data_IF_485210829355
#
_entry.id   IF_485210829355
#
_cell.length_a   1.000
_cell.length_b   1.000
_cell.length_c   1.000
_cell.angle_alpha   90.00
_cell.angle_beta   90.00
_cell.angle_gamma   90.00
#
_symmetry.space_group_name_H-M   'P 1'
#
loop_
_entity.id
_entity.type
_entity.pdbx_description
1 polymer ?
#
# COMPACT_ATOMS: atom_id res chain seq x y z
N UNK A 1 31.40 3.46 -47.98
CA UNK A 1 31.87 1.75 -47.31
C UNK A 1 31.08 3.00 -46.04
N UNK A 2 30.20 1.81 -45.14
CA UNK A 2 30.32 2.54 -43.86
C UNK A 2 31.51 2.07 -43.20
N UNK A 3 31.75 3.12 -42.17
CA UNK A 3 32.90 3.00 -41.31
C UNK A 3 32.67 2.14 -40.25
N UNK A 4 33.40 1.16 -39.91
CA UNK A 4 32.94 0.04 -38.77
C UNK A 4 33.05 0.93 -37.52
N UNK A 5 33.53 2.13 -37.01
CA UNK A 5 33.08 3.48 -36.11
C UNK A 5 31.28 3.82 -36.26
N UNK A 6 31.45 4.03 -37.09
CA UNK A 6 29.80 4.89 -37.59
C UNK A 6 28.29 3.53 -37.28
N UNK A 7 29.15 2.08 -37.59
CA UNK A 7 28.59 1.09 -37.61
C UNK A 7 28.31 0.33 -35.80
N UNK A 8 29.58 0.48 -35.27
CA UNK A 8 29.19 0.01 -34.12
C UNK A 8 28.68 1.26 -33.01
N UNK A 9 28.43 2.63 -33.22
CA UNK A 9 27.64 3.68 -32.80
C UNK A 9 26.65 2.99 -32.92
N UNK A 10 25.61 2.98 -33.98
CA UNK A 10 24.75 2.50 -34.51
C UNK A 10 23.89 1.41 -33.67
N UNK A 11 24.54 -0.10 -33.41
CA UNK A 11 24.72 -0.79 -32.74
C UNK A 11 23.98 -0.48 -31.15
N UNK A 12 25.06 0.04 -30.26
CA UNK A 12 24.81 0.46 -29.03
C UNK A 12 23.48 1.24 -28.75
N UNK A 13 23.36 1.92 -30.01
CA UNK A 13 21.99 2.85 -29.84
C UNK A 13 20.96 1.71 -29.81
N UNK A 14 21.01 1.22 -30.74
CA UNK A 14 19.90 -0.06 -30.82
C UNK A 14 19.60 -0.91 -29.31
N UNK A 15 21.10 -0.89 -28.98
CA UNK A 15 20.83 -1.78 -27.56
C UNK A 15 20.82 -1.20 -26.50
N UNK A 16 20.66 0.15 -26.26
CA UNK A 16 20.61 0.71 -25.01
C UNK A 16 18.85 1.29 -25.52
N UNK A 17 18.25 0.90 -26.62
CA UNK A 17 17.08 1.50 -26.48
C UNK A 17 16.00 0.01 -26.51
N UNK A 18 16.41 -1.20 -26.69
CA UNK A 18 16.12 -2.23 -26.26
C UNK A 18 16.21 -2.38 -25.03
N UNK A 19 16.89 -1.99 -24.07
CA UNK A 19 16.87 -2.32 -22.53
C UNK A 19 16.16 -1.13 -21.94
N UNK A 20 16.43 -0.41 -22.41
CA UNK A 20 15.00 1.21 -21.95
C UNK A 20 13.67 0.40 -21.88
N UNK A 21 13.35 -0.33 -23.50
CA UNK A 21 12.51 -0.71 -23.34
C UNK A 21 11.66 -2.39 -22.33
N UNK A 22 13.00 -2.83 -22.38
CA UNK A 22 12.80 -3.73 -21.26
C UNK A 22 12.29 -3.50 -19.71
N UNK A 23 13.30 -2.42 -19.45
CA UNK A 23 13.54 -1.58 -18.57
C UNK A 23 11.27 -1.14 -17.91
N UNK A 24 10.97 -0.53 -18.55
CA UNK A 24 9.53 0.10 -18.83
C UNK A 24 8.76 -1.42 -18.69
N UNK A 25 9.02 -2.34 -19.65
CA UNK A 25 8.09 -3.93 -19.37
C UNK A 25 7.98 -3.79 -17.89
N UNK A 26 9.34 -4.22 -17.40
CA UNK A 26 9.50 -4.75 -15.92
C UNK A 26 8.64 -3.83 -14.60
N UNK A 27 9.06 -2.50 -15.04
CA UNK A 27 8.39 -1.73 -13.93
C UNK A 27 6.92 -1.62 -14.07
N UNK A 28 6.05 -2.04 -15.55
CA UNK A 28 4.55 -1.97 -15.53
C UNK A 28 3.97 -3.35 -15.03
N UNK A 29 4.87 -4.66 -14.64
CA UNK A 29 4.50 -5.52 -13.69
C UNK A 29 4.94 -5.01 -12.09
N UNK A 30 5.17 -3.84 -12.01
CA UNK A 30 4.76 -3.53 -10.34
C UNK A 30 3.27 -4.00 -10.12
N UNK A 31 3.46 -5.24 -9.17
CA UNK A 31 1.68 -5.99 -8.90
C UNK A 31 1.07 -4.40 -8.25
N UNK A 32 0.03 -3.85 -8.51
CA UNK A 32 -0.51 -2.78 -7.61
C UNK A 32 -1.33 -3.23 -6.79
N UNK A 33 -0.90 -3.38 -5.62
CA UNK A 33 -1.68 -3.68 -3.98
C UNK A 33 -2.27 -2.84 -3.69
N UNK A 34 -3.45 -2.84 -3.93
CA UNK A 34 -3.95 -1.56 -2.97
C UNK A 34 -4.31 -2.13 -1.32
N UNK A 35 -3.47 -1.02 -0.59
CA UNK A 35 -3.68 -1.53 1.34
C UNK A 35 -5.32 -0.52 1.37
N UNK A 36 -6.06 -1.50 2.63
CA UNK A 36 -6.63 -0.52 3.33
C UNK A 36 -6.47 -0.64 4.81
N UNK A 37 -6.55 0.21 5.36
CA UNK A 37 -5.98 0.15 6.87
C UNK A 37 -7.09 1.01 7.95
N UNK A 38 -7.89 0.15 8.94
CA UNK A 38 -8.99 0.75 9.85
C UNK A 38 -9.19 0.17 10.92
N UNK A 39 -9.92 1.08 11.84
CA UNK A 39 -9.87 0.21 13.01
C UNK A 39 -11.65 -0.14 12.79
N UNK A 40 -11.90 -1.25 12.87
CA UNK A 40 -13.71 -1.59 13.27
C UNK A 40 -14.34 -0.67 13.39
N UNK A 41 -15.83 -0.85 13.25
CA UNK A 41 -16.80 -0.48 13.66
C UNK A 41 -17.10 -0.90 15.47
N UNK A 42 -16.90 -2.68 15.08
CA UNK A 42 -16.96 -2.55 16.94
C UNK A 42 -16.03 -2.13 17.59
N UNK A 43 -14.63 -2.29 17.14
CA UNK A 43 -13.26 -1.77 17.60
C UNK A 43 -14.07 -0.03 18.25
N UNK A 44 -14.05 0.82 17.45
CA UNK A 44 -14.44 2.08 17.53
C UNK A 44 -15.92 1.90 19.12
N UNK A 45 -16.87 1.51 18.68
CA UNK A 45 -17.43 1.30 19.62
C UNK A 45 -17.24 0.43 21.17
N UNK A 46 -15.99 -0.22 21.00
CA UNK A 46 -15.62 -0.74 22.37
C UNK A 46 -14.30 0.33 23.24
N UNK A 47 -13.76 1.13 22.30
CA UNK A 47 -13.07 2.04 22.84
C UNK A 47 -13.56 3.44 22.90
N UNK A 48 -14.47 3.88 21.95
CA UNK A 48 -15.28 5.82 21.74
C UNK A 48 -16.67 5.68 22.02
N UNK A 49 -17.23 4.29 21.55
CA UNK A 49 -18.89 3.76 21.86
C UNK A 49 -19.24 4.84 20.75
N UNK A 50 -18.53 4.70 19.31
CA UNK A 50 -18.78 5.24 18.67
C UNK A 50 -19.11 4.56 17.15
N UNK A 51 -20.58 4.64 16.62
CA UNK A 51 -20.95 3.73 16.06
C UNK A 51 -20.24 4.24 14.43
N UNK A 52 -19.27 4.10 14.32
CA UNK A 52 -18.22 4.61 12.97
C UNK A 52 -16.94 3.67 12.47
N UNK A 53 -16.74 3.91 11.46
CA UNK A 53 -15.27 3.11 10.96
C UNK A 53 -14.58 3.77 11.16
N UNK A 54 -13.04 3.95 11.80
CA UNK A 54 -11.96 4.70 11.30
C UNK A 54 -10.95 4.37 10.92
N UNK A 55 -10.91 4.74 9.00
CA UNK A 55 -10.16 4.45 7.78
C UNK A 55 -9.29 5.20 8.18
N UNK A 56 -7.61 4.38 8.06
CA UNK A 56 -6.31 5.18 8.13
C UNK A 56 -5.71 5.39 6.42
N UNK A 57 -5.93 4.43 5.99
CA UNK A 57 -5.54 3.87 4.83
C UNK A 57 -6.70 3.20 3.71
N UNK A 58 -7.14 3.96 2.76
CA UNK A 58 -8.04 4.00 1.70
C UNK A 58 -7.50 3.47 0.69
N UNK A 59 -7.75 2.34 -0.14
CA UNK A 59 -7.18 2.15 -1.46
C UNK A 59 -5.99 2.06 -1.91
N UNK A 60 -5.32 2.43 -0.78
CA UNK A 60 -3.67 2.92 -0.93
C UNK A 60 -3.53 4.18 -0.35
N UNK A 61 -4.49 5.02 -0.43
CA UNK A 61 -4.27 6.61 0.12
C UNK A 61 -4.59 6.91 1.41
N UNK A 62 -3.64 7.62 1.81
CA UNK A 62 -3.39 8.17 3.45
C UNK A 62 -5.30 8.77 3.96
N UNK A 63 -5.78 8.52 4.42
CA UNK A 63 -7.06 9.58 5.08
C UNK A 63 -6.44 10.70 5.97
N UNK A 64 -6.14 11.72 5.21
CA UNK A 64 -6.23 12.87 5.67
C UNK A 64 -6.90 13.81 7.00
N UNK A 65 -8.17 13.26 6.77
CA UNK A 65 -8.97 13.36 8.46
C UNK A 65 -8.56 12.44 9.50
N UNK A 66 -8.20 11.14 9.30
CA UNK A 66 -7.70 10.34 10.49
C UNK A 66 -6.62 10.37 10.85
N UNK A 67 -5.55 10.57 10.64
CA UNK A 67 -4.24 11.08 10.76
C UNK A 67 -4.19 12.28 11.15
N UNK A 68 -5.10 13.59 11.38
CA UNK A 68 -4.70 14.78 12.04
C UNK A 68 -5.06 14.64 13.45
N UNK A 69 -5.72 13.56 13.92
CA UNK A 69 -5.86 13.47 15.42
C UNK A 69 -5.48 12.24 16.42
N UNK A 70 -4.49 12.54 17.08
CA UNK A 70 -3.98 11.30 17.80
C UNK A 70 -5.27 10.69 18.13
N UNK A 71 -5.74 9.61 18.30
CA UNK A 71 -6.61 8.70 18.51
C UNK A 71 -6.84 8.67 19.94
N UNK A 72 -7.33 9.08 21.10
CA UNK A 72 -7.16 9.51 22.42
C UNK A 72 -8.14 8.16 22.92
N UNK A 73 -7.74 7.36 23.66
CA UNK A 73 -8.60 6.48 24.46
C UNK A 73 -8.66 6.17 25.68
N UNK A 74 -9.59 5.93 26.60
CA UNK A 74 -9.95 5.64 28.03
C UNK A 74 -8.37 4.41 28.22
N UNK A 75 -7.87 4.90 29.53
CA UNK A 75 -6.70 4.19 30.40
C UNK A 75 -7.17 2.89 30.75
N UNK A 76 -8.79 2.50 31.20
CA UNK A 76 -9.06 1.07 31.30
C UNK A 76 -9.02 0.75 30.17
N UNK A 77 -8.76 0.78 28.74
CA UNK A 77 -8.31 0.17 27.63
C UNK A 77 -6.84 -0.05 27.36
N UNK A 78 -6.71 -1.38 27.80
CA UNK A 78 -5.34 -2.21 27.02
C UNK A 78 -4.77 -2.59 25.85
N UNK A 79 -5.48 -2.43 24.96
CA UNK A 79 -5.29 -2.77 24.05
C UNK A 79 -6.22 -2.19 23.03
N UNK A 80 -5.50 -1.93 21.36
CA UNK A 80 -6.41 -1.79 20.07
C UNK A 80 -6.30 -2.38 19.19
N UNK A 81 -7.25 -2.83 18.06
CA UNK A 81 -6.91 -3.56 17.07
C UNK A 81 -7.08 -2.97 16.24
N UNK A 82 -6.36 -2.82 15.07
CA UNK A 82 -6.41 -2.27 13.97
C UNK A 82 -6.64 -3.57 13.16
N UNK A 83 -7.06 -3.39 11.47
CA UNK A 83 -7.14 -4.07 10.63
C UNK A 83 -6.89 -3.80 9.59
N UNK A 84 -6.19 -4.76 8.33
CA UNK A 84 -5.79 -4.28 7.27
C UNK A 84 -6.05 -5.28 6.34
N UNK A 85 -6.47 -5.07 5.53
CA UNK A 85 -6.57 -5.66 4.10
C UNK A 85 -5.85 -5.23 2.97
N UNK A 86 -5.12 -6.14 1.96
CA UNK A 86 -5.42 -6.10 0.65
C UNK A 86 -5.60 -6.41 -0.22
N UNK A 87 -5.62 -5.94 -1.45
CA UNK A 87 -6.86 -6.31 -2.70
C UNK A 87 -5.38 -6.11 -3.94
N UNK A 88 -5.44 -7.06 -4.05
CA UNK A 88 -4.54 -7.39 -5.39
C UNK A 88 -5.54 -7.32 -6.60
N UNK A 89 -5.29 -6.49 -7.21
CA UNK A 89 -6.23 -6.00 -8.60
C UNK A 89 -5.84 -6.86 -9.46
N UNK A 90 -4.46 -8.33 -9.47
CA UNK A 90 -4.58 -8.90 -10.34
C UNK A 90 -5.36 -10.43 -10.06
N UNK A 91 -5.80 -10.71 -8.91
CA UNK A 91 -6.09 -11.72 -8.40
C UNK A 91 -7.81 -11.68 -8.34
N UNK A 92 -8.65 -12.31 -8.38
CA UNK A 92 -10.21 -11.74 -8.35
C UNK A 92 -10.83 -12.12 -6.87
N UNK A 93 -9.75 -12.86 -6.20
CA UNK A 93 -9.87 -13.56 -4.96
C UNK A 93 -8.54 -13.56 -4.26
N UNK A 94 -8.41 -12.50 -3.62
CA UNK A 94 -7.01 -12.60 -2.59
C UNK A 94 -7.14 -11.12 -1.87
N UNK A 95 -8.56 -11.26 -0.85
CA UNK A 95 -8.55 -10.27 0.11
C UNK A 95 -7.79 -11.17 1.45
N UNK A 96 -6.83 -10.79 1.50
CA UNK A 96 -5.60 -11.37 2.74
C UNK A 96 -6.22 -9.92 3.86
N UNK A 97 -7.13 -10.45 5.02
CA UNK A 97 -7.22 -9.61 5.91
C UNK A 97 -6.07 -10.38 7.39
N UNK A 98 -6.02 -8.94 7.77
CA UNK A 98 -4.80 -9.06 9.16
C UNK A 98 -5.21 -8.43 10.19
N UNK A 99 -5.12 -8.77 11.30
CA UNK A 99 -5.60 -8.25 12.51
C UNK A 99 -4.49 -8.00 13.47
N UNK A 100 -4.31 -6.69 14.29
CA UNK A 100 -2.92 -6.47 14.91
C UNK A 100 -3.58 -6.37 16.11
N UNK A 101 -3.23 -6.37 17.01
CA UNK A 101 -3.66 -6.21 18.61
C UNK A 101 -2.35 -5.52 19.32
N UNK A 102 -2.44 -4.21 19.73
CA UNK A 102 -1.26 -3.26 19.82
C UNK A 102 -1.85 -3.02 21.68
N UNK A 103 -0.93 -3.74 22.17
CA UNK A 103 -1.19 -3.37 23.99
C UNK A 103 -0.72 -2.41 24.21
N UNK A 104 -1.59 -1.83 24.94
CA UNK A 104 -0.72 -0.26 25.37
C UNK A 104 -0.23 -0.76 27.22
N UNK A 105 0.96 -0.93 26.97
CA UNK A 105 1.84 -0.70 28.31
C UNK A 105 1.54 1.23 28.95
N UNK A 106 1.16 1.42 29.98
CA UNK A 106 0.83 2.63 30.42
C UNK A 106 2.08 2.46 31.67
#
# INVERSE_FOLDING_TARGET
>A
MIDNVTFRKKINWTLSLSLIILQLLFFNRLIYSMINLFISKTEMIRTLGLDVQLNYIENGFVNLYSVKFPYRINISISYVQFSWNTKILDRPVSLISIHITLKLIL
#
